data_IF_849092645116
#
_entry.id   IF_849092645116
#
_cell.length_a   1.000
_cell.length_b   1.000
_cell.length_c   1.000
_cell.angle_alpha   90.00
_cell.angle_beta   90.00
_cell.angle_gamma   90.00
#
_symmetry.space_group_name_H-M   'P 1'
#
loop_
_entity.id
_entity.type
_entity.pdbx_description
1 polymer ?
#
# COMPACT_ATOMS: atom_id res chain seq x y z
N UNK A 1 9.57 13.06 -33.52
CA UNK A 1 9.14 12.20 -32.63
C UNK A 1 10.50 11.85 -31.95
N UNK A 2 10.20 11.16 -30.46
CA UNK A 2 11.36 10.50 -30.13
C UNK A 2 11.52 9.29 -30.33
N UNK A 3 12.67 8.98 -30.55
CA UNK A 3 13.13 7.36 -30.70
C UNK A 3 13.03 6.65 -29.01
N UNK A 4 12.17 5.56 -29.47
CA UNK A 4 12.01 4.52 -28.59
C UNK A 4 13.06 3.05 -28.85
N UNK A 5 13.83 2.96 -27.86
CA UNK A 5 15.17 1.94 -27.71
C UNK A 5 14.85 0.96 -26.72
N UNK A 6 14.72 -0.22 -27.65
CA UNK A 6 15.15 -1.40 -25.76
C UNK A 6 15.74 -2.31 -26.18
N UNK A 7 16.35 -3.02 -25.27
CA UNK A 7 17.12 -4.19 -24.85
C UNK A 7 15.89 -5.34 -24.60
N UNK A 8 16.28 -6.34 -25.56
CA UNK A 8 15.28 -8.36 -25.51
C UNK A 8 16.55 -8.81 -25.35
N UNK A 9 15.84 -9.32 -23.54
CA UNK A 9 16.95 -11.12 -23.63
C UNK A 9 15.65 -11.71 -23.93
N UNK A 10 15.97 -12.50 -25.16
CA UNK A 10 15.35 -14.01 -24.63
C UNK A 10 15.84 -15.02 -24.38
N UNK A 11 15.95 -15.80 -23.50
CA UNK A 11 16.03 -16.93 -23.07
C UNK A 11 15.60 -18.26 -23.47
N UNK A 12 16.08 -18.73 -24.44
CA UNK A 12 15.94 -20.34 -24.96
C UNK A 12 16.40 -21.92 -24.11
N UNK A 13 15.78 -22.43 -24.18
CA UNK A 13 15.90 -23.51 -23.32
C UNK A 13 15.85 -25.33 -24.62
N UNK A 14 16.93 -25.95 -24.84
CA UNK A 14 17.08 -26.54 -25.91
C UNK A 14 16.77 -28.12 -24.93
N UNK A 15 15.57 -28.68 -25.67
CA UNK A 15 15.35 -29.98 -24.69
C UNK A 15 15.10 -30.80 -26.64
N UNK A 16 15.99 -31.89 -26.80
CA UNK A 16 15.82 -33.03 -27.96
C UNK A 16 16.14 -31.68 -29.44
N UNK A 17 17.04 -30.79 -29.32
CA UNK A 17 17.05 -30.32 -30.28
C UNK A 17 16.01 -29.15 -30.78
N UNK A 18 15.07 -29.01 -30.01
CA UNK A 18 13.85 -27.99 -30.29
C UNK A 18 14.54 -27.02 -29.20
N UNK A 19 14.23 -25.81 -29.82
CA UNK A 19 14.38 -24.67 -28.94
C UNK A 19 12.85 -24.32 -28.13
N UNK A 20 13.09 -23.85 -27.00
CA UNK A 20 11.63 -23.33 -26.64
C UNK A 20 11.97 -22.54 -25.86
N UNK A 21 11.52 -20.85 -25.90
CA UNK A 21 11.71 -20.11 -25.31
C UNK A 21 11.22 -19.80 -23.86
N UNK A 22 11.92 -19.79 -22.76
CA UNK A 22 11.87 -20.22 -21.33
C UNK A 22 11.34 -18.73 -20.72
N UNK A 23 11.92 -17.50 -21.42
CA UNK A 23 11.50 -16.03 -20.88
C UNK A 23 11.72 -14.85 -22.05
N UNK A 24 11.09 -13.73 -21.97
CA UNK A 24 11.69 -12.56 -22.50
C UNK A 24 11.29 -11.78 -21.63
N UNK A 25 12.48 -10.61 -21.78
CA UNK A 25 12.38 -10.05 -20.82
C UNK A 25 13.21 -8.29 -21.77
N UNK A 26 11.93 -7.31 -21.84
CA UNK A 26 11.98 -6.10 -22.25
C UNK A 26 12.31 -5.01 -21.52
N UNK A 27 13.54 -4.58 -21.70
CA UNK A 27 14.16 -3.16 -20.98
C UNK A 27 14.14 -1.85 -21.95
N UNK A 28 13.05 -0.69 -21.38
CA UNK A 28 13.60 0.37 -22.20
C UNK A 28 14.68 1.16 -22.11
N UNK A 29 15.90 1.05 -22.98
CA UNK A 29 16.93 2.25 -22.75
C UNK A 29 17.01 3.47 -23.42
N UNK A 30 15.88 4.01 -24.12
CA UNK A 30 16.16 5.47 -24.55
C UNK A 30 14.58 5.65 -24.93
N UNK A 31 13.94 6.67 -24.46
CA UNK A 31 12.69 7.20 -25.06
C UNK A 31 11.67 6.13 -24.59
N UNK A 32 10.59 7.20 -24.32
CA UNK A 32 9.03 6.21 -23.40
C UNK A 32 9.55 6.11 -21.98
N UNK A 33 9.73 6.84 -21.16
CA UNK A 33 9.60 6.67 -19.66
C UNK A 33 8.92 5.91 -18.97
N UNK A 34 9.18 4.05 -19.34
CA UNK A 34 8.08 3.73 -18.51
C UNK A 34 8.27 3.94 -17.50
N UNK A 35 7.35 3.40 -15.88
CA UNK A 35 7.41 3.88 -14.77
C UNK A 35 8.51 3.24 -13.92
N UNK A 36 8.92 2.77 -14.35
CA UNK A 36 10.16 1.62 -13.48
C UNK A 36 11.44 2.52 -14.01
N UNK A 37 11.72 3.05 -15.22
CA UNK A 37 12.85 3.89 -15.72
C UNK A 37 12.61 5.47 -14.64
N UNK A 38 11.46 6.24 -14.82
CA UNK A 38 11.33 7.18 -14.05
C UNK A 38 11.43 6.99 -12.71
N UNK A 39 11.49 5.60 -12.11
CA UNK A 39 11.17 5.46 -10.76
C UNK A 39 12.86 5.31 -10.12
N UNK A 40 13.73 5.10 -10.90
CA UNK A 40 14.87 4.77 -10.70
C UNK A 40 15.20 6.11 -10.93
N UNK A 41 15.06 6.58 -12.32
CA UNK A 41 15.68 8.59 -12.42
C UNK A 41 15.23 8.88 -10.76
N UNK A 42 14.46 9.14 -10.74
CA UNK A 42 14.08 9.58 -9.32
C UNK A 42 14.78 9.49 -8.01
N UNK A 43 14.90 7.81 -7.68
CA UNK A 43 15.60 7.71 -7.15
C UNK A 43 17.36 8.41 -7.08
N UNK A 44 17.65 8.53 -8.09
CA UNK A 44 18.76 8.82 -8.27
C UNK A 44 18.91 9.95 -8.24
N UNK A 45 17.84 11.24 -8.36
CA UNK A 45 18.13 12.39 -8.47
C UNK A 45 17.84 12.81 -6.79
N UNK A 46 17.38 11.78 -5.93
CA UNK A 46 17.34 12.40 -4.32
C UNK A 46 18.54 11.78 -3.57
N UNK A 47 19.33 11.52 -4.79
CA UNK A 47 20.43 10.58 -3.79
C UNK A 47 20.65 9.24 -3.20
N UNK A 48 19.48 8.54 -3.79
CA UNK A 48 18.89 7.31 -3.06
C UNK A 48 20.44 6.12 -2.84
N UNK A 49 21.16 6.22 -4.03
CA UNK A 49 22.44 5.60 -4.69
C UNK A 49 23.52 5.60 -3.27
N UNK A 50 23.51 6.83 -2.52
CA UNK A 50 24.36 7.10 -1.76
C UNK A 50 24.21 6.15 -0.75
N UNK A 51 23.12 5.78 0.08
CA UNK A 51 22.90 4.96 1.39
C UNK A 51 22.43 3.51 0.93
N UNK A 52 21.94 2.99 -0.38
CA UNK A 52 21.19 2.20 -0.67
C UNK A 52 22.25 1.22 -2.10
N UNK A 53 22.33 -0.16 -1.62
CA UNK A 53 23.25 -0.88 -2.88
C UNK A 53 22.26 -1.29 -3.58
N UNK A 54 21.99 -1.19 -4.62
CA UNK A 54 20.60 -1.80 -6.00
C UNK A 54 21.18 -3.21 -6.45
N UNK A 55 20.34 -4.01 -6.13
CA UNK A 55 20.48 -5.90 -6.82
C UNK A 55 19.10 -5.81 -7.39
N UNK A 56 19.88 -5.84 -9.25
CA UNK A 56 18.75 -6.23 -10.17
C UNK A 56 18.31 -7.81 -10.06
N UNK A 57 17.19 -8.19 -10.45
CA UNK A 57 16.58 -9.35 -11.33
C UNK A 57 15.89 -9.40 -12.55
N UNK A 58 15.70 -10.30 -12.70
CA UNK A 58 14.55 -10.68 -13.99
C UNK A 58 13.62 -10.17 -13.59
N UNK A 59 12.89 -10.24 -11.91
CA UNK A 59 11.65 -10.34 -11.80
C UNK A 59 11.62 -8.96 -10.88
N UNK A 60 12.54 -8.19 -10.52
CA UNK A 60 12.16 -6.83 -9.92
C UNK A 60 13.89 -6.07 -9.37
N UNK A 61 13.85 -5.11 -9.56
CA UNK A 61 15.24 -4.45 -8.87
C UNK A 61 14.59 -4.21 -6.96
N UNK A 62 15.71 -4.38 -5.83
CA UNK A 62 16.01 -4.32 -4.81
C UNK A 62 16.80 -3.26 -4.61
N UNK A 63 16.97 -2.53 -3.36
CA UNK A 63 17.67 -1.74 -3.26
C UNK A 63 17.94 -2.18 -1.07
N UNK A 64 19.10 -2.01 -1.03
CA UNK A 64 19.22 -2.55 0.48
C UNK A 64 20.01 -1.93 0.83
N UNK A 65 20.36 -1.51 2.63
CA UNK A 65 21.38 -0.61 2.71
C UNK A 65 22.67 -0.98 2.89
N UNK A 66 23.90 -0.37 2.37
CA UNK A 66 25.45 -0.40 1.83
C UNK A 66 25.71 -0.82 3.55
N UNK A 67 25.77 -0.59 4.50
CA UNK A 67 26.34 -0.83 5.37
C UNK A 67 24.81 -0.86 6.65
N UNK A 68 24.66 -1.92 6.48
CA UNK A 68 23.65 -2.88 7.65
C UNK A 68 24.06 -2.70 8.98
N UNK A 69 23.38 -2.42 10.05
CA UNK A 69 23.59 -2.57 11.40
C UNK A 69 23.47 -4.46 11.33
N UNK A 70 24.41 -5.15 12.67
CA UNK A 70 24.01 -6.57 12.80
C UNK A 70 22.74 -7.12 12.28
N UNK A 71 22.99 -7.63 11.49
CA UNK A 71 21.16 -8.21 10.72
C UNK A 71 20.69 -7.71 9.87
N UNK A 72 20.75 -6.56 9.08
CA UNK A 72 19.84 -6.16 8.42
C UNK A 72 20.46 -6.21 7.05
N UNK A 73 20.12 -7.09 6.40
CA UNK A 73 20.34 -7.78 5.06
C UNK A 73 18.72 -8.03 4.19
N UNK A 74 17.51 -7.14 5.26
CA UNK A 74 16.61 -6.85 4.30
C UNK A 74 15.85 -5.60 2.94
N UNK A 75 15.53 -6.17 2.07
CA UNK A 75 15.61 -4.98 1.42
C UNK A 75 14.44 -3.92 1.78
N UNK A 76 14.81 -2.91 1.46
CA UNK A 76 14.19 -1.58 1.90
C UNK A 76 13.21 -0.61 1.10
N UNK A 77 13.46 -1.23 -0.43
CA UNK A 77 12.80 -0.92 -1.09
C UNK A 77 13.15 -1.46 -2.27
N UNK A 78 11.43 -2.18 -3.09
CA UNK A 78 11.80 -3.36 -4.21
C UNK A 78 10.81 -2.46 -5.01
N UNK A 79 11.34 -2.74 -6.65
CA UNK A 79 10.17 -1.85 -7.40
C UNK A 79 10.46 -3.18 -8.83
N UNK A 80 9.06 -3.73 -8.70
CA UNK A 80 8.79 -4.84 -10.08
C UNK A 80 7.52 -4.50 -10.77
N UNK A 81 8.25 -4.53 -12.40
CA UNK A 81 7.44 -4.49 -13.46
C UNK A 81 6.39 -5.61 -13.92
N UNK A 82 5.25 -5.14 -13.31
CA UNK A 82 3.90 -5.94 -13.37
C UNK A 82 2.85 -5.99 -14.67
N UNK A 83 1.81 -7.13 -14.52
CA UNK A 83 0.91 -6.51 -15.92
C UNK A 83 0.23 -5.34 -15.68
N UNK A 84 -0.04 -5.43 -14.22
CA UNK A 84 -1.07 -4.03 -13.56
C UNK A 84 -0.50 -2.37 -13.02
N UNK A 85 0.96 -2.87 -13.53
CA UNK A 85 1.70 -1.69 -13.56
C UNK A 85 3.57 -2.06 -12.51
N UNK A 86 3.65 -0.68 -12.40
CA UNK A 86 5.08 -0.72 -11.33
C UNK A 86 4.11 -1.29 -9.99
N UNK A 87 4.93 -2.47 -9.08
CA UNK A 87 4.63 -2.14 -7.83
C UNK A 87 5.54 -2.19 -7.49
N UNK A 88 5.53 -1.51 -6.14
CA UNK A 88 6.20 -1.56 -5.11
C UNK A 88 6.23 -1.49 -3.95
N UNK A 89 7.47 -1.58 -3.32
CA UNK A 89 7.17 -2.65 -2.16
C UNK A 89 8.26 -2.12 -1.24
N UNK A 90 7.39 -1.62 0.24
CA UNK A 90 8.36 -1.49 1.16
C UNK A 90 7.98 -2.08 2.64
N UNK A 91 9.34 -1.71 3.59
CA UNK A 91 8.92 -2.38 4.58
C UNK A 91 7.68 -1.87 5.69
N UNK A 92 6.64 -2.60 6.33
CA UNK A 92 5.19 -2.94 6.95
C UNK A 92 5.43 -1.69 7.89
N UNK A 93 6.63 -1.82 8.81
CA UNK A 93 6.81 -0.57 9.78
C UNK A 93 7.47 0.78 9.17
N UNK A 94 7.44 0.79 7.82
CA UNK A 94 7.52 1.93 6.85
C UNK A 94 6.12 2.66 6.42
N UNK A 95 5.41 1.88 6.24
CA UNK A 95 4.00 2.43 5.74
C UNK A 95 3.08 2.69 7.24
N UNK A 96 3.27 1.39 7.98
CA UNK A 96 2.06 1.66 8.90
C UNK A 96 1.84 3.13 9.59
N UNK A 97 3.26 3.93 10.03
CA UNK A 97 2.59 5.32 10.61
C UNK A 97 1.59 6.54 9.65
N UNK A 98 2.10 5.41 8.12
CA UNK A 98 1.53 6.79 6.90
C UNK A 98 0.38 6.10 6.20
N UNK A 99 -0.59 5.07 6.59
CA UNK A 99 -1.64 4.93 6.43
C UNK A 99 -2.83 4.60 6.72
N UNK A 100 -4.05 4.36 6.16
CA UNK A 100 -5.21 3.95 7.09
C UNK A 100 -5.72 2.57 6.73
N UNK A 101 -5.69 2.14 7.80
CA UNK A 101 -6.58 0.83 8.44
C UNK A 101 -7.72 1.18 8.41
N UNK A 102 -8.31 0.16 7.72
CA UNK A 102 -10.16 0.28 7.89
C UNK A 102 -10.91 -1.25 8.34
N UNK A 103 -11.38 -1.52 9.41
CA UNK A 103 -12.13 -2.62 10.22
C UNK A 103 -13.39 -2.48 10.45
N UNK A 104 -13.55 -3.35 10.21
CA UNK A 104 -15.78 -3.18 10.66
C UNK A 104 -15.78 -4.44 11.81
N UNK A 105 -17.01 -4.64 12.38
CA UNK A 105 -16.98 -6.04 13.03
C UNK A 105 -18.33 -6.39 13.06
N UNK A 106 -18.51 -7.51 12.96
CA UNK A 106 -20.25 -8.16 12.72
C UNK A 106 -20.49 -9.01 14.52
N UNK A 107 -21.57 -8.50 15.01
CA UNK A 107 -21.90 -9.36 15.65
C UNK A 107 -21.33 -8.86 17.91
N UNK A 108 -22.01 -8.44 18.36
CA UNK A 108 -21.49 -7.91 19.81
C UNK A 108 -21.77 -9.49 20.82
N UNK A 109 -21.11 -10.56 21.04
CA UNK A 109 -21.42 -11.07 22.22
C UNK A 109 -20.88 -10.70 23.34
N UNK A 110 -22.06 -10.12 24.16
CA UNK A 110 -22.13 -10.15 25.33
C UNK A 110 -22.04 -10.90 26.68
N UNK A 111 -20.85 -11.47 26.67
CA UNK A 111 -20.32 -13.09 28.42
C UNK A 111 -20.79 -12.25 29.50
N UNK A 112 -21.77 -12.69 30.11
CA UNK A 112 -22.21 -12.19 31.84
C UNK A 112 -20.60 -13.15 31.76
N UNK A 113 -19.75 -12.94 32.73
CA UNK A 113 -19.22 -12.95 33.45
C UNK A 113 -19.08 -12.64 34.96
N UNK A 114 -18.63 -13.26 35.65
CA UNK A 114 -18.52 -12.71 37.69
C UNK A 114 -17.66 -11.22 37.33
N UNK A 115 -17.82 -10.43 37.12
CA UNK A 115 -16.81 -9.23 37.05
C UNK A 115 -17.40 -8.47 35.73
N UNK A 116 -18.40 -8.52 35.15
CA UNK A 116 -19.45 -7.11 34.26
C UNK A 116 -19.09 -7.00 32.90
N UNK A 117 -19.88 -8.07 31.98
CA UNK A 117 -19.91 -7.44 29.98
C UNK A 117 -18.63 -8.06 29.73
N UNK A 118 -18.12 -8.45 29.38
CA UNK A 118 -17.10 -8.88 28.46
C UNK A 118 -17.81 -8.86 26.80
N UNK A 119 -17.41 -7.99 25.69
CA UNK A 119 -17.92 -8.00 24.95
C UNK A 119 -16.70 -8.64 24.29
N UNK A 120 -17.43 -9.65 23.16
CA UNK A 120 -16.49 -10.23 21.96
C UNK A 120 -16.84 -9.88 20.74
N UNK A 121 -16.25 -9.04 20.03
CA UNK A 121 -16.85 -8.41 18.58
C UNK A 121 -16.04 -9.82 17.62
N UNK A 122 -16.42 -9.79 16.56
CA UNK A 122 -15.92 -10.44 15.38
C UNK A 122 -15.52 -9.38 14.37
N UNK A 123 -14.15 -9.05 14.64
CA UNK A 123 -13.20 -7.92 13.98
C UNK A 123 -13.38 -8.97 11.88
N UNK A 124 -13.33 -7.49 11.25
CA UNK A 124 -13.31 -8.09 9.73
C UNK A 124 -12.42 -6.71 9.29
N UNK A 125 -11.19 -7.32 8.57
CA UNK A 125 -10.15 -6.41 8.12
C UNK A 125 -10.33 -5.77 6.33
N UNK A 126 -10.91 -4.71 6.46
CA UNK A 126 -11.60 -3.92 5.44
C UNK A 126 -10.46 -3.60 3.92
N UNK A 127 -9.24 -3.17 4.85
CA UNK A 127 -8.27 -2.34 3.85
C UNK A 127 -6.87 -1.66 4.31
N UNK A 128 -5.90 -1.87 3.76
CA UNK A 128 -5.13 -0.75 3.89
C UNK A 128 -4.89 0.54 2.55
N UNK A 129 -4.45 1.65 2.93
CA UNK A 129 -4.72 2.66 2.12
C UNK A 129 -3.84 3.28 2.15
N UNK A 130 -2.94 3.92 1.73
CA UNK A 130 -2.30 5.32 1.46
C UNK A 130 -2.64 6.36 1.01
N UNK A 131 -3.16 7.42 1.62
CA UNK A 131 -4.26 8.20 0.92
C UNK A 131 -3.52 9.71 0.26
N UNK A 132 -3.56 10.45 -0.61
CA UNK A 132 -2.38 10.70 -1.30
C UNK A 132 -2.43 12.07 -0.69
N UNK A 133 -1.46 12.72 0.09
CA UNK A 133 -1.42 13.85 0.77
C UNK A 133 -1.40 14.95 -0.52
N UNK A 134 -1.42 15.09 -1.61
CA UNK A 134 -2.03 16.03 -2.56
C UNK A 134 -3.56 16.13 -2.39
N UNK A 135 -4.38 15.04 -2.21
CA UNK A 135 -6.11 14.73 -2.47
C UNK A 135 -6.56 14.08 -0.84
N UNK A 136 -5.68 14.67 -0.16
CA UNK A 136 -6.93 14.22 1.25
C UNK A 136 -7.60 15.28 1.79
N UNK A 137 -7.90 16.60 1.06
CA UNK A 137 -9.53 16.93 1.38
C UNK A 137 -10.32 16.37 0.63
N UNK A 138 -9.86 15.87 -1.03
CA UNK A 138 -11.00 15.32 -1.48
C UNK A 138 -11.57 13.87 -1.02
N UNK A 139 -10.68 12.93 -0.56
CA UNK A 139 -10.61 11.50 -0.06
C UNK A 139 -11.60 11.96 1.21
N UNK A 140 -11.27 13.04 1.88
CA UNK A 140 -11.95 13.27 3.45
C UNK A 140 -13.68 13.88 2.80
N UNK A 141 -13.90 14.77 2.34
CA UNK A 141 -15.03 15.18 1.64
C UNK A 141 -15.61 14.03 1.06
N UNK A 142 -15.26 12.93 0.34
CA UNK A 142 -16.14 11.49 -0.43
C UNK A 142 -16.26 10.82 1.06
N UNK A 143 -15.51 10.61 1.57
CA UNK A 143 -15.52 9.52 2.91
C UNK A 143 -16.68 10.34 3.73
N UNK A 144 -16.54 11.29 4.00
CA UNK A 144 -17.29 12.15 5.10
C UNK A 144 -18.93 11.98 4.72
N UNK A 145 -19.21 12.39 2.89
CA UNK A 145 -20.62 11.29 2.60
C UNK A 145 -20.82 10.57 2.70
N UNK A 146 -20.61 9.37 2.71
CA UNK A 146 -20.98 7.87 3.27
C UNK A 146 -20.52 7.35 4.25
N UNK A 147 -19.39 7.46 5.22
CA UNK A 147 -18.80 7.11 6.33
C UNK A 147 -18.85 8.12 6.91
N UNK A 148 -19.98 9.41 7.79
CA UNK A 148 -19.67 10.21 8.45
C UNK A 148 -19.29 9.78 9.73
N UNK A 149 -18.29 10.82 10.10
CA UNK A 149 -17.39 10.95 11.70
C UNK A 149 -16.61 9.91 11.85
N UNK A 150 -16.62 8.67 10.78
CA UNK A 150 -15.73 7.69 11.24
C UNK A 150 -14.59 8.18 11.38
N UNK A 151 -13.59 8.92 10.38
CA UNK A 151 -12.52 9.14 9.96
C UNK A 151 -11.98 10.57 11.22
N UNK A 152 -12.73 11.08 11.72
CA UNK A 152 -12.44 12.41 12.47
C UNK A 152 -11.20 13.30 12.43
N UNK A 153 -11.69 13.62 10.41
CA UNK A 153 -10.58 14.28 9.81
C UNK A 153 -9.00 14.00 9.54
N UNK A 154 -8.96 12.62 10.11
CA UNK A 154 -7.78 12.06 10.12
C UNK A 154 -7.79 11.05 8.45
N UNK A 155 -6.50 10.55 7.96
CA UNK A 155 -6.50 10.06 6.66
C UNK A 155 -4.85 8.92 7.18
N UNK A 156 -4.79 9.20 8.00
CA UNK A 156 -3.94 7.62 8.53
C UNK A 156 -4.56 6.96 9.97
N UNK A 157 -3.84 5.93 10.32
CA UNK A 157 -4.31 5.10 11.85
C UNK A 157 -5.64 4.82 11.26
N UNK A 158 -6.00 3.59 12.38
CA UNK A 158 -6.67 2.68 12.22
C UNK A 158 -8.45 2.85 12.88
N UNK A 159 -9.34 2.45 11.89
CA UNK A 159 -10.30 3.30 11.86
C UNK A 159 -11.25 1.53 11.72
N UNK A 160 -12.27 1.90 12.58
CA UNK A 160 -13.87 0.91 12.29
C UNK A 160 -14.86 1.76 11.83
N UNK A 161 -15.50 1.38 11.04
CA UNK A 161 -16.15 1.91 10.29
C UNK A 161 -17.93 1.48 10.84
N UNK A 162 -17.95 0.74 11.93
CA UNK A 162 -19.26 0.72 12.43
C UNK A 162 -20.15 1.81 12.64
N UNK A 163 -21.10 2.14 12.99
CA UNK A 163 -21.60 3.66 13.21
C UNK A 163 -22.21 3.23 14.64
N UNK A 164 -22.13 4.39 15.42
CA UNK A 164 -22.43 4.31 16.59
C UNK A 164 -23.53 4.75 17.06
N UNK A 165 -24.95 3.63 17.57
CA UNK A 165 -25.97 4.47 17.98
C UNK A 165 -26.52 4.90 19.48
N UNK A 166 -26.07 6.15 19.50
CA UNK A 166 -26.51 6.78 20.82
C UNK A 166 -28.00 6.37 21.02
N UNK A 167 -28.20 6.09 22.39
CA UNK A 167 -29.18 5.91 22.39
C UNK A 167 -29.32 6.85 23.84
N UNK A 168 -30.40 7.42 23.82
CA UNK A 168 -30.76 8.40 25.25
C UNK A 168 -31.73 7.79 26.12
N UNK A 169 -31.66 8.03 27.27
CA UNK A 169 -32.67 6.90 27.75
C UNK A 169 -33.42 8.10 28.82
N UNK A 170 -33.62 8.49 28.72
CA UNK A 170 -34.21 9.70 29.76
C UNK A 170 -33.27 10.48 30.31
N UNK A 171 -33.56 10.44 31.87
CA UNK A 171 -32.80 11.14 32.99
C UNK A 171 -31.66 10.56 33.36
N UNK A 172 -30.95 9.40 32.27
CA UNK A 172 -29.75 8.70 32.52
C UNK A 172 -28.51 8.87 31.86
N UNK A 173 -27.22 8.92 31.30
CA UNK A 173 -26.55 8.67 30.93
C UNK A 173 -26.58 8.50 29.57
N UNK A 174 -26.28 9.00 28.34
CA UNK A 174 -26.45 8.37 27.03
C UNK A 174 -25.49 7.03 26.96
N UNK A 175 -25.94 6.13 25.94
CA UNK A 175 -25.06 5.40 25.90
C UNK A 175 -25.27 4.94 24.42
N UNK A 176 -23.68 4.66 23.94
CA UNK A 176 -23.55 4.24 22.18
C UNK A 176 -23.53 2.95 22.72
N UNK A 177 -24.37 3.11 21.42
CA UNK A 177 -24.69 0.86 20.80
C UNK A 177 -23.79 0.89 19.51
N UNK A 178 -22.63 0.11 19.75
CA UNK A 178 -22.09 0.01 18.09
C UNK A 178 -23.06 -1.61 17.38
N UNK A 179 -23.36 -0.63 16.03
CA UNK A 179 -24.09 -1.00 15.26
C UNK A 179 -23.23 -2.37 14.23
N UNK A 180 -24.05 -3.53 14.17
CA UNK A 180 -22.78 -4.52 13.27
C UNK A 180 -23.04 -4.10 11.93
N UNK A 181 -22.02 -4.33 11.53
CA UNK A 181 -21.85 -4.24 10.21
C UNK A 181 -20.79 -5.06 9.20
N UNK A 182 -21.52 -6.19 8.48
CA UNK A 182 -21.05 -7.20 7.88
C UNK A 182 -19.80 -6.42 6.89
N UNK A 183 -19.03 -7.37 6.72
CA UNK A 183 -17.87 -6.97 5.72
C UNK A 183 -18.66 -6.40 4.35
N UNK A 184 -19.29 -7.13 3.71
CA UNK A 184 -19.88 -6.89 2.77
C UNK A 184 -20.64 -5.27 2.50
N UNK A 185 -20.86 -4.87 3.48
CA UNK A 185 -21.71 -3.63 3.40
C UNK A 185 -20.73 -2.52 2.74
N UNK A 186 -19.26 -2.94 3.16
CA UNK A 186 -18.90 -2.00 2.85
C UNK A 186 -17.98 -2.15 1.47
N UNK A 187 -18.27 -0.94 0.61
CA UNK A 187 -17.93 -0.48 -0.49
C UNK A 187 -16.85 0.52 -0.26
N UNK A 188 -16.10 -0.04 -1.16
CA UNK A 188 -14.56 0.31 -1.52
C UNK A 188 -14.75 1.84 -2.70
N UNK A 189 -15.90 1.30 -3.20
CA UNK A 189 -15.94 2.76 -4.33
C UNK A 189 -16.75 4.35 -3.70
N UNK A 190 -16.94 3.73 -2.52
CA UNK A 190 -18.02 5.05 -1.64
C UNK A 190 -16.86 5.29 -0.75
N UNK A 191 -15.70 4.71 -0.20
CA UNK A 191 -14.18 5.12 0.30
C UNK A 191 -13.72 6.72 -0.06
N UNK A 192 -13.51 6.42 -1.81
CA UNK A 192 -12.97 7.99 -2.03
C UNK A 192 -12.60 7.92 -3.55
N UNK A 193 -12.51 8.91 -4.37
CA UNK A 193 -12.24 8.93 -5.59
C UNK A 193 -11.15 7.42 -6.05
N UNK A 194 -10.87 6.74 -6.39
CA UNK A 194 -9.81 5.65 -7.22
C UNK A 194 -8.68 6.77 -7.26
N UNK A 195 -8.45 7.51 -7.90
CA UNK A 195 -7.44 8.56 -7.86
C UNK A 195 -6.53 9.48 -6.54
N UNK A 196 -7.10 9.49 -5.32
CA UNK A 196 -7.12 9.63 -4.10
C UNK A 196 -6.36 8.63 -2.45
N UNK A 197 -6.55 7.65 -3.23
CA UNK A 197 -6.25 6.70 -2.50
C UNK A 197 -5.21 5.78 -3.56
N UNK A 198 -4.42 5.05 -2.58
CA UNK A 198 -3.77 3.72 -3.12
C UNK A 198 -3.80 2.39 -1.96
N UNK A 199 -4.38 1.20 -2.62
CA UNK A 199 -4.46 -0.25 -2.73
C UNK A 199 -2.94 -0.83 -1.61
N UNK A 200 -3.27 -0.89 -0.79
CA UNK A 200 -2.06 -1.71 0.04
C UNK A 200 -1.96 -3.61 0.18
N UNK A 201 -1.14 -4.29 -0.57
CA UNK A 201 -1.81 -5.35 -0.39
C UNK A 201 -0.25 -6.31 -0.08
N UNK A 202 -0.30 -7.14 0.57
CA UNK A 202 1.58 -8.14 1.21
C UNK A 202 1.71 -8.34 0.08
N UNK A 203 3.09 -8.76 0.08
CA UNK A 203 3.84 -8.88 -0.68
C UNK A 203 3.99 -10.27 -0.58
N UNK A 204 4.28 -11.09 -1.41
CA UNK A 204 4.12 -12.70 -1.45
C UNK A 204 5.32 -12.64 -1.39
N UNK A 205 6.74 -11.99 -1.83
CA UNK A 205 8.31 -13.02 -2.45
C UNK A 205 8.61 -11.92 -0.87
N UNK A 206 8.31 -11.53 -0.57
CA UNK A 206 8.95 -10.47 1.16
C UNK A 206 7.84 -10.59 1.94
N UNK A 207 7.43 -10.99 2.74
CA UNK A 207 6.15 -11.21 3.74
C UNK A 207 6.55 -10.11 4.49
N UNK A 208 7.35 -9.39 4.92
CA UNK A 208 7.76 -8.08 5.45
C UNK A 208 7.59 -6.81 4.87
N UNK A 209 7.19 -6.97 3.79
CA UNK A 209 5.91 -5.72 3.22
C UNK A 209 5.09 -5.57 2.57
N UNK A 210 4.53 -4.41 2.61
CA UNK A 210 3.43 -4.03 1.92
C UNK A 210 3.95 -3.56 0.40
N UNK A 211 2.64 -3.71 -0.46
CA UNK A 211 3.25 -3.07 -1.56
C UNK A 211 2.00 -2.44 -2.68
N UNK A 212 2.41 -1.54 -3.20
CA UNK A 212 1.19 -1.16 -4.41
C UNK A 212 1.49 -1.04 -5.31
N UNK A 213 0.60 -1.04 -6.32
CA UNK A 213 0.91 -1.09 -7.88
C UNK A 213 0.49 0.26 -8.68
N UNK A 214 1.20 1.19 -9.11
CA UNK A 214 1.05 2.17 -9.21
C UNK A 214 0.98 2.36 -11.49
N UNK A 215 -0.25 3.21 -11.72
CA UNK A 215 -0.19 3.46 -13.43
C UNK A 215 0.14 4.43 -14.16
N UNK A 216 0.54 5.59 -13.30
CA UNK A 216 0.65 6.45 -13.57
C UNK A 216 1.86 7.27 -13.07
N UNK A 217 2.37 8.23 -13.39
CA UNK A 217 3.43 8.97 -13.43
C UNK A 217 3.48 9.79 -12.55
N UNK A 218 2.12 10.42 -12.24
CA UNK A 218 1.74 11.66 -11.02
C UNK A 218 1.73 11.00 -9.89
N UNK A 219 1.37 9.85 -9.74
CA UNK A 219 0.85 9.00 -8.99
C UNK A 219 2.33 8.44 -7.76
N UNK A 220 3.52 7.76 -9.10
CA UNK A 220 4.33 7.51 -9.04
C UNK A 220 5.58 8.40 -8.25
N UNK A 221 5.37 9.78 -8.96
CA UNK A 221 6.20 10.77 -8.72
C UNK A 221 5.95 11.02 -6.89
N UNK A 222 4.74 11.35 -6.61
CA UNK A 222 4.58 11.62 -5.30
C UNK A 222 4.30 10.19 -4.15
N UNK A 223 4.73 9.38 -4.58
CA UNK A 223 5.11 7.67 -3.87
C UNK A 223 6.73 8.07 -3.28
N UNK A 224 7.28 8.13 -4.73
CA UNK A 224 8.75 8.39 -4.55
C UNK A 224 9.08 9.54 -3.58
N UNK A 225 8.54 10.60 -3.86
CA UNK A 225 9.07 11.60 -3.55
C UNK A 225 8.88 11.79 -1.75
N UNK A 226 7.79 10.71 -1.31
CA UNK A 226 7.29 10.71 -0.03
C UNK A 226 8.04 9.64 0.64
N UNK A 227 7.91 8.05 0.65
CA UNK A 227 8.32 7.42 0.70
C UNK A 227 10.43 7.33 0.77
N UNK A 228 10.43 7.23 -0.20
CA UNK A 228 12.36 7.70 -0.29
C UNK A 228 12.66 8.46 0.97
N UNK A 229 12.01 9.34 1.12
CA UNK A 229 12.83 10.58 2.33
C UNK A 229 12.70 9.59 3.80
N UNK A 230 11.50 9.38 3.76
CA UNK A 230 11.07 8.11 4.70
C UNK A 230 12.18 6.78 5.07
N UNK A 231 12.61 6.49 4.25
CA UNK A 231 13.51 5.82 3.79
C UNK A 231 14.85 5.95 4.01
N UNK A 232 15.00 7.41 3.57
CA UNK A 232 16.64 7.77 3.75
C UNK A 232 16.95 8.36 5.06
N UNK A 233 15.98 8.77 6.02
CA UNK A 233 15.76 9.15 7.19
C UNK A 233 15.86 8.06 8.31
N UNK A 234 15.14 7.06 8.23
CA UNK A 234 14.63 5.93 9.10
C UNK A 234 16.35 4.96 9.44
N UNK A 235 17.26 5.43 8.18
CA UNK A 235 18.41 4.38 8.45
C UNK A 235 19.57 5.52 8.27
#
# INVERSE_FOLDING_TARGET
MSKIIYDVIQRFEVENGVPRLVSTNIQVIEGGEDLLSLATSMLAKLGFYEKFDENRTSQYIGYRLKNPGKGAKRYQLVLAQRKEGLCISIPQDVFQPEILELNCFSDCIIHEDAWGNLVDTIDHFLGRFWILPSKEDIFLEVTQSHYPNTLKGEVRGEFYLNPYQTFSMGDYDDYEEAVSMEADEFKLEQLGESSSYLILYEDKLFPYMWQVCITSSELLEEFINHFAKILMEKN
#
